data_IF_786947006032
#
_entry.id   IF_786947006032
#
_cell.length_a   1.000
_cell.length_b   1.000
_cell.length_c   1.000
_cell.angle_alpha   90.00
_cell.angle_beta   90.00
_cell.angle_gamma   90.00
#
_symmetry.space_group_name_H-M   'P 1'
#
loop_
_entity.id
_entity.type
_entity.pdbx_description
1 polymer ?
#
# COMPACT_ATOMS: atom_id res chain seq x y z
N UNK A 1 10.19 3.29 14.63
CA UNK A 1 10.39 5.08 13.72
C UNK A 1 8.11 4.64 13.75
N UNK A 2 7.54 5.82 13.78
CA UNK A 2 6.73 5.68 13.16
C UNK A 2 6.47 7.58 12.47
N UNK A 3 6.08 7.57 10.96
CA UNK A 3 6.27 8.86 10.17
C UNK A 3 5.11 9.76 10.21
N UNK A 4 5.44 10.94 10.18
CA UNK A 4 4.29 11.74 10.79
C UNK A 4 3.79 12.37 12.22
N UNK A 5 4.39 11.58 12.77
CA UNK A 5 4.24 11.81 14.60
C UNK A 5 5.12 13.04 14.59
N UNK A 6 4.33 14.18 15.28
CA UNK A 6 4.70 15.77 16.00
C UNK A 6 5.58 15.38 16.75
N UNK A 7 5.70 14.11 18.42
CA UNK A 7 6.29 14.49 19.09
C UNK A 7 7.75 13.97 19.38
N UNK A 8 9.13 14.42 19.31
CA UNK A 8 10.38 13.44 19.39
C UNK A 8 10.39 12.74 20.19
N UNK A 9 9.75 12.62 21.12
CA UNK A 9 9.92 11.77 22.43
C UNK A 9 9.27 10.45 21.57
N UNK A 10 8.10 10.43 20.53
CA UNK A 10 7.16 9.72 19.84
C UNK A 10 7.87 9.24 19.09
N UNK A 11 8.86 9.37 18.37
CA UNK A 11 9.30 9.66 16.93
C UNK A 11 10.14 7.99 16.70
N UNK A 12 10.55 7.35 17.72
CA UNK A 12 10.99 6.17 17.96
C UNK A 12 12.12 5.22 17.14
N UNK A 13 13.20 6.43 16.79
CA UNK A 13 14.25 6.80 16.55
C UNK A 13 15.39 6.16 17.35
N UNK A 14 14.96 7.35 18.73
CA UNK A 14 16.23 7.58 19.65
C UNK A 14 16.25 5.75 20.65
N UNK A 15 14.88 5.66 20.99
CA UNK A 15 14.32 4.58 22.18
C UNK A 15 14.27 3.48 21.47
N UNK A 16 15.38 2.85 21.82
CA UNK A 16 15.51 1.25 21.54
C UNK A 16 14.90 0.66 22.11
N UNK A 17 14.03 -0.64 21.96
CA UNK A 17 13.29 -1.73 22.99
C UNK A 17 13.50 -3.09 23.23
N UNK A 18 14.97 -3.40 24.06
CA UNK A 18 15.13 -4.92 24.31
C UNK A 18 14.72 -5.61 24.27
N UNK A 19 14.40 -7.22 23.98
CA UNK A 19 13.71 -8.37 24.21
C UNK A 19 13.08 -8.18 25.41
N UNK A 20 11.73 -8.70 25.45
CA UNK A 20 10.92 -8.65 26.76
C UNK A 20 10.80 -7.32 27.40
N UNK A 21 11.39 -6.09 26.80
CA UNK A 21 10.81 -4.73 27.53
C UNK A 21 9.81 -4.00 26.45
N UNK A 22 9.12 -2.93 26.58
CA UNK A 22 8.14 -2.14 26.12
C UNK A 22 8.62 -1.00 26.00
N UNK A 23 7.34 -0.56 25.52
CA UNK A 23 7.57 1.04 24.89
C UNK A 23 6.22 1.49 24.20
N UNK A 24 5.15 2.76 25.29
CA UNK A 24 4.06 3.42 24.66
C UNK A 24 4.13 3.99 24.10
N UNK A 25 3.63 4.23 22.83
CA UNK A 25 3.89 5.54 22.21
C UNK A 25 2.45 6.00 22.37
N UNK A 26 2.41 7.56 22.67
CA UNK A 26 1.24 8.47 23.13
C UNK A 26 1.23 9.51 22.17
N UNK A 27 0.22 9.71 21.10
CA UNK A 27 0.01 10.69 20.36
C UNK A 27 -1.41 10.94 19.80
N UNK A 28 -1.77 11.87 19.08
CA UNK A 28 -2.76 12.82 18.80
C UNK A 28 -2.57 11.77 17.23
N UNK A 29 -4.02 11.64 17.03
CA UNK A 29 -4.13 10.98 15.51
C UNK A 29 -4.53 12.17 14.70
N UNK A 30 -3.08 12.74 14.04
CA UNK A 30 -2.97 13.93 13.32
C UNK A 30 -1.37 13.46 12.95
N UNK A 31 -1.46 14.21 11.09
CA UNK A 31 -2.17 14.68 10.23
C UNK A 31 -2.88 13.33 9.84
N UNK A 32 -3.58 14.13 9.41
CA UNK A 32 -4.80 13.04 8.18
C UNK A 32 -3.83 12.60 7.38
N UNK A 33 -4.10 11.09 7.30
CA UNK A 33 -3.49 10.67 5.87
C UNK A 33 -3.31 9.13 6.52
N UNK A 34 -2.42 8.68 5.30
CA UNK A 34 -1.65 6.85 5.32
C UNK A 34 0.16 7.37 5.98
N UNK A 35 -0.23 6.56 6.49
CA UNK A 35 1.32 6.34 7.42
C UNK A 35 2.17 5.40 7.91
N UNK A 36 3.02 5.60 7.41
CA UNK A 36 4.06 4.73 7.75
C UNK A 36 4.81 4.07 9.00
N UNK A 37 5.06 2.75 9.89
CA UNK A 37 5.83 3.01 10.64
C UNK A 37 6.88 1.31 10.36
N UNK A 38 8.03 1.61 11.10
CA UNK A 38 9.18 0.53 10.66
C UNK A 38 10.14 0.22 12.02
N UNK A 39 10.74 -0.40 12.06
CA UNK A 39 12.18 -0.89 12.30
C UNK A 39 13.07 0.57 12.04
N UNK A 40 13.68 0.91 12.82
CA UNK A 40 14.94 2.02 13.23
C UNK A 40 15.93 1.13 13.63
N UNK A 41 16.41 0.01 14.33
CA UNK A 41 17.66 -0.29 15.04
C UNK A 41 18.64 -0.59 13.96
N UNK A 42 19.28 -0.28 13.62
CA UNK A 42 20.36 -0.76 13.08
C UNK A 42 20.94 -2.42 13.20
N UNK A 43 20.68 -3.13 12.01
CA UNK A 43 21.11 -2.59 10.51
C UNK A 43 19.64 -2.33 9.99
N UNK A 44 18.98 -1.53 9.71
CA UNK A 44 17.47 -0.69 9.56
C UNK A 44 17.28 -1.14 8.65
N UNK A 45 17.71 -1.66 7.42
CA UNK A 45 17.40 -2.17 5.85
C UNK A 45 17.07 -3.81 6.39
N UNK A 46 17.92 -4.51 6.75
CA UNK A 46 17.51 -5.97 7.09
C UNK A 46 16.58 -6.05 8.00
N UNK A 47 16.10 -4.97 9.23
CA UNK A 47 14.85 -5.46 9.85
C UNK A 47 13.80 -5.05 9.06
N UNK A 48 13.91 -3.91 7.84
CA UNK A 48 12.43 -3.72 7.54
C UNK A 48 12.26 -4.86 5.87
N UNK A 49 13.50 -5.26 5.64
CA UNK A 49 13.18 -6.59 4.49
C UNK A 49 12.74 -7.87 5.37
N UNK A 50 13.29 -8.01 6.77
CA UNK A 50 12.14 -8.88 7.27
C UNK A 50 10.93 -8.77 7.83
N UNK A 51 10.61 -7.76 7.68
CA UNK A 51 9.40 -7.71 7.53
C UNK A 51 8.62 -6.59 8.82
N UNK A 52 9.27 -5.89 9.81
CA UNK A 52 9.41 -5.26 10.73
C UNK A 52 8.95 -3.43 10.21
N UNK A 53 7.60 -3.60 9.73
CA UNK A 53 7.14 -2.67 9.10
C UNK A 53 5.24 -2.90 9.37
N UNK A 54 4.73 -1.18 9.14
CA UNK A 54 3.40 -1.72 8.73
C UNK A 54 3.22 -0.30 8.62
N UNK A 55 1.59 -0.27 8.33
CA UNK A 55 1.07 1.25 8.05
C UNK A 55 -0.42 1.65 9.48
N UNK A 56 -0.57 3.09 9.39
CA UNK A 56 -1.68 3.65 9.99
C UNK A 56 -2.62 4.30 8.94
N UNK A 57 -3.89 4.63 9.36
CA UNK A 57 -4.45 5.49 8.80
C UNK A 57 -5.61 6.47 9.85
N UNK A 58 -5.10 7.57 9.46
CA UNK A 58 -5.78 8.54 10.02
C UNK A 58 -6.65 9.06 8.80
N UNK A 59 -8.15 9.31 9.24
CA UNK A 59 -9.30 9.58 8.70
C UNK A 59 -9.67 11.08 8.61
N UNK A 60 -10.21 11.83 8.02
CA UNK A 60 -10.56 13.34 7.89
C UNK A 60 -11.59 13.03 9.34
N UNK A 61 -12.22 14.14 10.13
CA UNK A 61 -13.09 13.95 11.21
C UNK A 61 -14.63 13.83 10.48
N UNK A 62 -14.39 14.47 8.98
CA UNK A 62 -15.76 14.07 8.64
C UNK A 62 -15.99 12.55 7.49
N UNK A 63 -15.08 11.65 7.95
CA UNK A 63 -14.99 10.32 6.92
C UNK A 63 -14.70 10.15 5.61
N UNK A 64 -14.06 9.48 5.07
CA UNK A 64 -13.80 9.47 3.63
C UNK A 64 -15.32 9.13 3.10
N UNK A 65 -15.28 9.01 1.67
CA UNK A 65 -16.18 8.71 1.04
C UNK A 65 -16.63 7.22 0.97
N UNK A 66 -17.48 6.09 1.39
CA UNK A 66 -17.56 4.93 1.49
C UNK A 66 -16.74 4.15 0.39
N UNK A 67 -16.24 3.38 0.52
CA UNK A 67 -15.36 2.31 -0.43
C UNK A 67 -15.42 0.99 0.28
N UNK A 68 -14.95 0.21 -0.71
CA UNK A 68 -13.91 -1.36 -0.61
C UNK A 68 -12.57 -1.02 -0.89
N UNK A 69 -12.25 -0.46 0.64
CA UNK A 69 -11.06 -0.77 1.30
C UNK A 69 -9.53 -1.59 1.01
N UNK A 70 -8.72 -1.36 0.59
CA UNK A 70 -7.60 -2.10 0.67
C UNK A 70 -6.23 -1.77 0.81
N UNK A 71 -5.04 -2.50 1.30
CA UNK A 71 -3.94 -2.31 1.44
C UNK A 71 -3.17 -2.73 1.20
N UNK A 72 -2.04 -2.41 0.62
CA UNK A 72 -0.92 -3.15 -0.66
C UNK A 72 0.22 -2.63 0.23
N UNK A 73 1.23 -3.37 1.24
CA UNK A 73 2.54 -2.89 1.53
C UNK A 73 3.54 -3.67 -0.02
N UNK A 74 4.03 -2.81 -0.35
CA UNK A 74 5.44 -3.53 -1.87
C UNK A 74 6.27 -3.62 -1.23
N UNK A 75 6.73 -4.72 -0.91
CA UNK A 75 8.05 -4.87 -0.49
C UNK A 75 8.82 -5.90 -1.76
N UNK A 76 9.82 -6.37 -0.85
CA UNK A 76 11.20 -7.05 -1.99
C UNK A 76 11.41 -8.38 -0.72
N UNK A 77 11.70 -9.31 -1.33
CA UNK A 77 12.42 -10.39 -0.36
C UNK A 77 13.59 -11.11 -1.07
N UNK A 78 14.83 -11.14 -0.14
CA UNK A 78 15.98 -11.25 0.01
C UNK A 78 16.31 -12.81 0.37
N UNK A 79 16.31 -13.63 -0.36
CA UNK A 79 15.61 -15.11 0.02
C UNK A 79 17.43 -15.80 0.89
N UNK A 80 18.21 -14.89 0.03
CA UNK A 80 19.93 -15.87 0.17
C UNK A 80 20.53 -14.79 1.13
N UNK A 81 20.16 -13.96 1.79
CA UNK A 81 20.46 -12.73 2.45
C UNK A 81 22.04 -12.02 1.70
N UNK A 82 22.00 -11.63 0.49
CA UNK A 82 22.95 -11.07 -0.70
C UNK A 82 22.67 -9.73 -0.74
N UNK A 83 22.25 -8.64 -0.36
CA UNK A 83 21.53 -7.69 -0.22
C UNK A 83 20.36 -7.25 -1.99
N UNK A 84 20.40 -8.48 -2.71
CA UNK A 84 19.59 -8.47 -3.92
C UNK A 84 18.06 -9.14 -3.38
N UNK A 85 17.31 -8.20 -3.91
CA UNK A 85 15.55 -9.17 -3.95
C UNK A 85 15.79 -10.03 -5.05
N UNK A 86 15.41 -11.21 -4.46
CA UNK A 86 14.75 -12.18 -5.10
C UNK A 86 13.35 -12.92 -5.57
N UNK A 87 12.24 -12.19 -4.75
CA UNK A 87 11.14 -12.04 -5.37
C UNK A 87 10.97 -10.32 -4.61
N UNK A 88 9.54 -10.32 -5.45
CA UNK A 88 8.51 -9.03 -4.93
C UNK A 88 7.30 -9.07 -5.30
N UNK A 89 6.88 -8.43 -4.17
CA UNK A 89 5.14 -8.72 -3.91
C UNK A 89 4.41 -7.21 -3.23
N UNK A 90 3.44 -7.52 -3.31
CA UNK A 90 2.29 -7.09 -2.18
C UNK A 90 2.04 -7.98 -0.93
N UNK A 91 2.15 -7.13 0.29
CA UNK A 91 1.58 -7.81 1.02
C UNK A 91 2.56 -9.31 1.65
N UNK A 92 3.74 -9.37 1.03
CA UNK A 92 4.91 -10.40 1.33
C UNK A 92 4.78 -11.30 0.90
N UNK A 93 3.81 -11.71 0.07
CA UNK A 93 3.72 -13.05 -0.64
C UNK A 93 4.42 -13.14 -2.25
N UNK A 94 4.63 -13.10 -2.67
CA UNK A 94 5.17 -12.80 -4.03
C UNK A 94 3.64 -13.67 -5.28
N UNK A 95 3.55 -13.45 -6.31
CA UNK A 95 2.23 -13.89 -6.87
C UNK A 95 1.01 -14.44 -6.41
N UNK A 96 0.90 -14.14 -5.27
CA UNK A 96 -0.67 -14.30 -4.13
C UNK A 96 -1.62 -13.98 -5.18
N UNK A 97 -1.78 -12.66 -4.94
CA UNK A 97 -2.95 -12.12 -6.02
C UNK A 97 -3.15 -12.34 -7.63
N UNK A 98 -1.77 -13.07 -8.29
CA UNK A 98 -2.07 -13.66 -9.47
C UNK A 98 -3.08 -15.10 -9.34
N UNK A 99 -2.86 -15.62 -8.13
CA UNK A 99 -3.68 -17.22 -7.98
C UNK A 99 -5.06 -16.57 -7.41
N UNK A 100 -4.63 -15.85 -6.86
CA UNK A 100 -6.03 -15.27 -5.96
C UNK A 100 -6.36 -13.50 -6.31
N UNK A 101 -7.20 -13.74 -7.07
CA UNK A 101 -7.88 -12.03 -7.17
C UNK A 101 -8.96 -11.63 -6.58
N UNK A 102 -8.51 -10.39 -6.46
CA UNK A 102 -9.03 -9.64 -5.84
C UNK A 102 -10.26 -9.76 -6.56
N UNK A 103 -11.53 -10.05 -5.41
CA UNK A 103 -13.43 -9.80 -5.85
C UNK A 103 -13.99 -8.69 -5.34
N UNK A 104 -14.15 -7.60 -6.37
CA UNK A 104 -14.40 -6.14 -6.56
C UNK A 104 -15.77 -6.31 -6.99
N UNK A 105 -16.62 -5.39 -6.90
CA UNK A 105 -18.04 -4.87 -8.05
C UNK A 105 -17.89 -4.05 -8.63
N UNK A 106 -18.57 -4.16 -9.67
CA UNK A 106 -18.32 -2.56 -10.78
C UNK A 106 -19.29 -1.82 -10.36
N UNK A 107 -18.93 -0.45 -10.91
CA UNK A 107 -19.56 1.02 -10.08
C UNK A 107 -19.53 1.19 -8.75
N UNK A 108 -18.44 0.33 -7.69
CA UNK A 108 -17.94 0.51 -6.63
C UNK A 108 -17.27 1.66 -6.30
N UNK A 109 -16.67 2.35 -5.70
CA UNK A 109 -15.63 2.73 -5.58
C UNK A 109 -14.48 1.84 -4.34
N UNK A 110 -13.06 1.80 -5.02
CA UNK A 110 -12.27 1.38 -4.10
C UNK A 110 -11.36 2.36 -4.37
N UNK A 111 -11.10 1.89 -2.68
CA UNK A 111 -10.08 3.11 -2.01
C UNK A 111 -8.86 1.63 -1.45
N UNK A 112 -7.78 2.31 -2.60
CA UNK A 112 -6.02 1.59 -2.07
C UNK A 112 -5.49 1.84 -1.43
N UNK A 113 -4.83 1.63 -0.68
CA UNK A 113 -3.76 2.67 0.67
C UNK A 113 -2.51 1.88 0.14
N UNK A 114 -1.76 2.78 -0.86
CA UNK A 114 -0.26 1.94 -0.98
C UNK A 114 1.22 2.28 -0.41
N UNK A 115 1.66 1.67 0.01
CA UNK A 115 3.08 1.67 0.73
C UNK A 115 4.25 1.52 0.02
N UNK A 116 5.01 1.55 -0.21
CA UNK A 116 6.45 1.31 -1.01
C UNK A 116 7.58 1.16 0.40
N UNK A 117 7.41 0.27 0.50
CA UNK A 117 8.81 -0.43 1.78
C UNK A 117 9.59 -1.26 1.36
N UNK A 118 10.36 -0.93 -0.17
CA UNK A 118 10.85 -2.12 -0.59
C UNK A 118 12.67 -1.44 -0.35
N UNK A 119 13.46 -2.25 0.00
CA UNK A 119 14.66 -2.39 0.66
C UNK A 119 15.47 -2.84 -0.87
N UNK A 120 16.77 -2.66 -0.96
CA UNK A 120 17.48 -3.06 -1.87
C UNK A 120 17.24 -2.29 -3.64
N UNK A 121 16.22 -1.57 -3.16
CA UNK A 121 16.05 -1.13 -4.77
C UNK A 121 15.11 0.42 -4.28
N UNK A 122 15.87 0.96 -4.88
CA UNK A 122 15.62 2.57 -4.91
C UNK A 122 14.19 3.00 -5.55
N UNK A 123 13.45 2.21 -6.36
CA UNK A 123 11.86 2.56 -6.49
C UNK A 123 10.94 1.26 -6.87
N UNK A 124 9.82 1.53 -6.80
CA UNK A 124 8.54 1.15 -7.41
C UNK A 124 7.89 1.37 -8.01
N UNK A 125 6.81 0.90 -8.46
CA UNK A 125 5.75 1.12 -9.47
C UNK A 125 4.25 0.70 -9.32
N UNK A 126 3.07 0.96 -9.39
CA UNK A 126 1.86 0.53 -9.46
C UNK A 126 1.28 0.82 -10.63
N UNK A 127 0.92 -0.04 -11.65
CA UNK A 127 0.23 -0.23 -12.47
C UNK A 127 -1.48 -0.90 -12.58
N UNK A 128 -2.47 0.12 -13.35
CA UNK A 128 -3.26 -0.34 -13.17
C UNK A 128 -4.26 -0.89 -14.86
N UNK A 129 -4.88 -1.95 -14.87
CA UNK A 129 -5.13 -2.67 -16.19
C UNK A 129 -6.78 -1.80 -16.22
N UNK A 130 -7.40 -1.24 -17.33
CA UNK A 130 -8.59 -1.17 -17.68
C UNK A 130 -9.18 -0.10 -16.88
N UNK A 131 -8.80 0.93 -16.14
CA UNK A 131 -9.16 1.88 -15.47
C UNK A 131 -8.03 2.69 -15.34
N UNK A 132 -8.52 4.00 -14.50
CA UNK A 132 -7.60 5.26 -13.92
C UNK A 132 -7.61 5.38 -12.48
N UNK A 133 -6.71 6.24 -12.01
CA UNK A 133 -7.24 6.26 -10.50
C UNK A 133 -6.94 7.66 -10.37
N UNK A 134 -7.37 8.13 -9.37
CA UNK A 134 -7.41 9.50 -8.35
C UNK A 134 -6.01 8.78 -7.36
N UNK A 135 -5.27 10.07 -7.45
CA UNK A 135 -4.23 9.64 -6.61
C UNK A 135 -3.79 10.57 -5.51
N UNK A 136 -3.71 10.70 -4.21
CA UNK A 136 -3.36 11.24 -3.06
C UNK A 136 -2.15 11.26 -2.39
N UNK A 137 -1.14 11.61 -2.75
CA UNK A 137 -0.23 11.68 -2.16
C UNK A 137 0.04 11.39 -0.67
N UNK A 138 0.56 10.50 0.28
CA UNK A 138 0.52 10.18 1.76
C UNK A 138 -0.89 10.66 2.07
N UNK A 139 -2.02 10.84 1.56
CA UNK A 139 -3.61 10.97 1.61
C UNK A 139 -3.74 11.75 2.85
N UNK A 140 -2.97 13.24 2.89
CA UNK A 140 -2.60 14.44 3.91
C UNK A 140 -3.86 15.54 3.26
N UNK A 141 -4.02 15.32 1.70
CA UNK A 141 -4.91 15.92 1.27
C UNK A 141 -5.82 15.34 0.92
N UNK A 142 -6.97 16.41 0.79
CA UNK A 142 -8.22 15.46 0.03
C UNK A 142 -8.91 15.61 -1.22
N UNK A 143 -7.82 16.66 -2.31
CA UNK A 143 -7.78 16.67 -3.35
C UNK A 143 -7.06 16.06 -4.02
N UNK A 144 -7.25 15.41 -4.83
CA UNK A 144 -6.31 14.17 -5.94
C UNK A 144 -5.38 15.12 -6.69
N UNK A 145 -3.89 15.10 -6.41
CA UNK A 145 -3.01 15.21 -7.43
C UNK A 145 -2.98 14.46 -8.68
N UNK A 146 -3.45 13.74 -8.91
CA UNK A 146 -4.03 13.77 -10.39
C UNK A 146 -4.67 12.21 -10.60
N UNK A 147 -4.71 12.21 -11.98
CA UNK A 147 -5.48 10.85 -12.78
C UNK A 147 -4.56 10.14 -13.94
N UNK A 148 -4.05 8.79 -13.05
CA UNK A 148 -3.22 8.27 -14.04
C UNK A 148 -3.47 6.78 -13.77
N UNK A 149 -3.08 5.61 -14.51
CA UNK A 149 -2.88 4.64 -14.78
C UNK A 149 -1.37 4.02 -13.76
N UNK A 150 -0.80 4.79 -13.52
CA UNK A 150 0.27 4.35 -13.50
C UNK A 150 1.50 5.51 -12.48
N UNK A 151 1.43 4.82 -11.35
CA UNK A 151 2.47 5.70 -10.38
C UNK A 151 3.77 5.16 -9.92
N UNK A 152 5.14 6.02 -10.40
CA UNK A 152 6.42 5.78 -9.04
C UNK A 152 6.40 6.07 -8.08
N UNK A 153 6.81 5.06 -7.25
CA UNK A 153 7.07 5.68 -5.92
C UNK A 153 8.54 5.13 -5.14
N UNK A 154 9.01 6.23 -4.69
CA UNK A 154 10.43 6.18 -3.78
C UNK A 154 9.97 5.29 -2.89
N UNK A 155 11.36 4.57 -2.09
CA UNK A 155 11.23 4.06 -0.91
C UNK A 155 10.57 5.19 0.25
N UNK A 156 9.36 4.99 1.12
CA UNK A 156 9.19 5.20 1.84
C UNK A 156 7.59 5.83 1.66
N UNK A 157 7.59 6.00 0.22
CA UNK A 157 6.40 6.89 -0.18
C UNK A 157 5.25 6.01 0.01
N UNK A 158 4.12 6.83 0.11
CA UNK A 158 2.41 6.20 0.38
C UNK A 158 1.68 7.24 -0.19
N UNK A 159 0.48 6.57 -0.95
CA UNK A 159 -0.40 6.61 -1.59
C UNK A 159 -1.45 6.05 -1.37
N UNK A 160 -3.05 7.00 -1.33
CA UNK A 160 -4.29 6.64 -1.63
C UNK A 160 -4.74 6.55 -3.12
N UNK A 161 -4.97 5.27 -3.83
CA UNK A 161 -5.13 5.36 -5.06
C UNK A 161 -7.07 5.28 -5.02
N UNK A 162 -7.86 6.01 -5.70
CA UNK A 162 -9.40 5.92 -5.78
C UNK A 162 -9.85 5.60 -7.44
N UNK A 163 -10.53 4.22 -7.42
CA UNK A 163 -11.22 3.92 -8.66
C UNK A 163 -12.16 3.16 -8.83
N UNK A 164 -12.67 2.83 -9.75
CA UNK A 164 -13.79 1.90 -9.99
C UNK A 164 -13.53 1.18 -11.51
N UNK A 165 -14.26 0.27 -11.66
CA UNK A 165 -14.60 -0.56 -13.05
C UNK A 165 -15.81 -0.59 -13.37
N UNK A 166 -16.33 -0.33 -14.82
CA UNK A 166 -17.51 0.03 -15.16
C UNK A 166 -17.89 -1.60 -15.44
N UNK A 167 -17.53 -2.44 -15.93
CA UNK A 167 -17.60 -3.36 -16.56
C UNK A 167 -16.87 -4.92 -15.91
N UNK A 168 -17.74 -5.94 -15.92
CA UNK A 168 -17.02 -7.27 -15.04
C UNK A 168 -16.18 -7.52 -15.99
N UNK A 169 -15.18 -8.74 -15.50
CA UNK A 169 -13.66 -8.66 -15.66
C UNK A 169 -12.68 -9.11 -15.36
N UNK A 170 -11.23 -9.69 -15.63
CA UNK A 170 -10.58 -9.74 -14.92
C UNK A 170 -8.80 -8.56 -15.27
N UNK A 171 -9.20 -8.09 -14.69
CA UNK A 171 -8.03 -6.49 -14.74
C UNK A 171 -6.53 -6.89 -14.00
N UNK A 172 -5.56 -6.87 -14.65
CA UNK A 172 -4.45 -6.74 -14.42
C UNK A 172 -3.90 -5.80 -13.61
N UNK A 173 -3.10 -6.11 -11.96
CA UNK A 173 -2.96 -4.97 -11.54
C UNK A 173 -0.82 -5.16 -11.41
N UNK A 174 0.69 -4.24 -11.39
CA UNK A 174 1.46 -4.94 -11.68
C UNK A 174 2.44 -3.94 -11.55
N UNK A 175 3.76 -4.38 -11.06
CA UNK A 175 5.19 -3.26 -11.12
C UNK A 175 5.18 -3.37 -12.93
N UNK A 176 5.24 -1.90 -13.11
CA UNK A 176 5.64 -1.62 -14.63
C UNK A 176 7.05 -1.94 -14.99
N UNK A 177 7.87 -1.72 -13.63
CA UNK A 177 9.28 -2.70 -13.82
C UNK A 177 8.97 -4.06 -14.10
N UNK A 178 9.51 -4.59 -14.96
CA UNK A 178 9.06 -6.00 -15.97
C UNK A 178 9.75 -7.22 -15.11
N UNK A 179 10.84 -6.53 -14.41
CA UNK A 179 11.80 -7.29 -13.26
C UNK A 179 10.93 -7.66 -12.35
N UNK A 180 10.12 -6.54 -11.88
CA UNK A 180 9.76 -7.05 -10.59
C UNK A 180 8.37 -7.79 -10.82
N UNK A 181 7.56 -7.69 -11.66
CA UNK A 181 6.17 -8.15 -12.18
C UNK A 181 6.41 -9.70 -12.65
N UNK A 182 7.75 -9.92 -13.39
CA UNK A 182 8.24 -11.57 -13.30
C UNK A 182 8.82 -12.37 -12.06
N UNK A 183 9.01 -11.81 -11.20
CA UNK A 183 9.62 -12.11 -9.83
C UNK A 183 8.26 -12.04 -8.92
N UNK A 184 7.10 -11.69 -9.16
CA UNK A 184 6.41 -11.97 -7.89
C UNK A 184 5.32 -10.66 -7.89
N UNK A 185 5.54 -9.46 -8.43
CA UNK A 185 4.90 -8.61 -7.95
C UNK A 185 3.43 -8.08 -9.49
N UNK A 186 2.61 -8.94 -9.09
CA UNK A 186 1.63 -9.34 -9.72
C UNK A 186 0.17 -9.42 -9.40
N UNK A 187 -0.82 -9.03 -10.16
CA UNK A 187 -2.42 -9.67 -9.45
C UNK A 187 -3.23 -9.39 -10.65
N UNK A 188 -3.95 -9.59 -9.57
CA UNK A 188 -5.76 -9.32 -10.71
C UNK A 188 -6.56 -8.71 -9.94
N UNK A 189 -7.72 -8.09 -10.01
CA UNK A 189 -8.88 -7.54 -9.92
C UNK A 189 -9.70 -8.78 -10.49
N UNK A 190 -11.00 -9.07 -9.89
CA UNK A 190 -12.06 -9.72 -10.61
C UNK A 190 -13.32 -8.97 -10.34
N UNK A 191 -13.96 -8.08 -11.39
CA UNK A 191 -14.61 -7.19 -10.94
C UNK A 191 -16.18 -8.03 -11.67
N UNK A 192 -17.06 -8.37 -10.35
CA UNK A 192 -18.15 -9.01 -10.73
C UNK A 192 -19.46 -7.96 -10.95
N UNK A 193 -20.19 -7.65 -11.32
CA UNK A 193 -21.56 -6.86 -11.43
C UNK A 193 -22.10 -6.60 -10.36
N UNK A 194 -21.96 -5.88 -9.48
CA UNK A 194 -22.97 -5.58 -8.41
C UNK A 194 -24.29 -5.25 -8.72
N UNK A 195 -24.88 -6.30 -7.63
CA UNK A 195 -26.00 -6.68 -6.74
C UNK A 195 -26.96 -5.53 -7.04
N UNK A 196 -26.84 -4.79 -6.91
CA UNK A 196 -27.88 -3.12 -6.83
C UNK A 196 -28.19 -2.76 -8.21
N UNK A 197 -27.81 -3.69 -9.25
CA UNK A 197 -27.94 -3.19 -10.67
C UNK A 197 -29.21 -3.44 -11.29
N UNK A 198 -29.80 -4.64 -10.31
CA UNK A 198 -31.10 -5.43 -11.04
C UNK A 198 -32.16 -5.28 -9.96
N UNK A 199 -32.25 -4.09 -9.14
CA UNK A 199 -33.81 -3.26 -8.93
C UNK A 199 -34.01 -2.48 -9.38
N UNK A 200 -33.56 -1.33 -10.42
CA UNK A 200 -33.89 -0.54 -10.84
C UNK A 200 -35.03 -0.45 -12.11
N UNK A 201 -35.23 -1.48 -12.91
CA UNK A 201 -35.33 -1.74 -14.23
C UNK A 201 -36.73 -3.00 -14.43
N UNK A 202 -37.57 -2.54 -13.18
CA UNK A 202 -38.61 -3.33 -13.33
C UNK A 202 -40.05 -2.41 -12.90
#
# INVERSE_FOLDING_TARGET
HFHGIHKAEMDGVFENVGPGGKFIYEFLAEPVGLHLYHCHVHPVEEHIAHGLYGAYIIDPKEGRAPADELIFMLNGLDTDFDGENNFYGANTIPFYYQHHPIEISTNELIRAYVVNILEFDAVNNFHLHGTLFHHYPAGTDTVPSGYNDMLTMSQGEREILEFEYKYPGLYMFHAHNTEFSEKGWVGSFLAKDSEKNYSDEN
#
